data_IF_520050756145
#
_entry.id   IF_520050756145
#
_cell.length_a   1.000
_cell.length_b   1.000
_cell.length_c   1.000
_cell.angle_alpha   90.00
_cell.angle_beta   90.00
_cell.angle_gamma   90.00
#
_symmetry.space_group_name_H-M   'P 1'
#
loop_
_entity.id
_entity.type
_entity.pdbx_description
1 polymer ?
#
# COMPACT_ATOMS: atom_id res chain seq x y z
N UNK A 1 -12.01 -1.67 -6.43
CA UNK A 1 -10.96 -2.50 -5.83
C UNK A 1 -10.17 -2.78 -6.52
N UNK A 2 -8.97 -3.34 -6.92
CA UNK A 2 -8.56 -3.82 -8.52
C UNK A 2 -8.00 -5.13 -7.40
N UNK A 3 -8.03 -6.25 -8.18
CA UNK A 3 -6.99 -7.65 -7.69
C UNK A 3 -5.67 -7.96 -7.22
N UNK A 4 -5.06 -7.74 -6.60
CA UNK A 4 -3.79 -7.64 -6.18
C UNK A 4 -3.55 -9.61 -6.32
N UNK A 5 -2.20 -9.72 -7.29
CA UNK A 5 -2.27 -11.03 -7.89
C UNK A 5 -0.74 -11.92 -7.06
N UNK A 6 -0.15 -10.84 -5.93
CA UNK A 6 0.93 -11.46 -5.32
C UNK A 6 0.05 -12.68 -3.88
N UNK A 7 1.14 -12.91 -2.89
CA UNK A 7 0.30 -13.25 -2.14
C UNK A 7 -0.65 -13.24 -0.90
N UNK A 8 -2.14 -13.54 -0.78
CA UNK A 8 -3.01 -12.85 -0.28
C UNK A 8 -2.62 -12.63 1.42
N UNK A 9 -2.62 -11.24 2.14
CA UNK A 9 -3.05 -11.50 3.32
C UNK A 9 -3.69 -11.97 4.12
N UNK A 10 -3.77 -11.70 5.63
CA UNK A 10 -2.78 -11.18 5.86
C UNK A 10 -1.09 -11.79 6.30
N UNK A 11 -0.65 -11.05 6.75
CA UNK A 11 0.95 -11.40 6.61
C UNK A 11 1.23 -11.19 8.13
N UNK A 12 1.87 -11.99 8.48
CA UNK A 12 2.59 -11.93 9.93
C UNK A 12 3.99 -12.05 10.00
N UNK A 13 4.50 -11.15 11.49
CA UNK A 13 6.41 -11.18 11.71
C UNK A 13 6.55 -12.58 12.51
N UNK A 14 7.37 -13.64 11.83
CA UNK A 14 7.49 -14.45 12.88
C UNK A 14 9.01 -14.29 13.52
N UNK A 15 9.42 -14.31 14.54
CA UNK A 15 10.86 -14.92 15.44
C UNK A 15 11.20 -16.25 15.41
N UNK A 16 11.76 -16.47 14.35
CA UNK A 16 12.70 -17.95 14.22
C UNK A 16 13.94 -18.28 14.01
N UNK A 17 15.01 -17.43 14.68
CA UNK A 17 16.16 -16.74 14.55
C UNK A 17 16.36 -15.90 13.61
N UNK A 18 15.36 -15.74 13.00
CA UNK A 18 15.22 -14.57 11.62
C UNK A 18 14.24 -14.03 11.23
N UNK A 19 14.04 -12.93 11.16
CA UNK A 19 12.69 -12.27 11.08
C UNK A 19 12.15 -12.86 9.68
N UNK A 20 11.14 -13.66 9.56
CA UNK A 20 10.21 -14.10 8.45
C UNK A 20 9.10 -13.39 8.79
N UNK A 21 8.83 -12.95 7.63
CA UNK A 21 7.00 -12.68 6.74
C UNK A 21 6.78 -13.72 6.63
N UNK A 22 5.44 -13.92 6.77
CA UNK A 22 4.68 -15.32 6.41
C UNK A 22 3.44 -14.80 6.19
N UNK A 23 2.53 -15.79 5.24
CA UNK A 23 1.29 -16.34 5.11
C UNK A 23 0.36 -16.59 6.14
N UNK A 24 -0.70 -16.78 6.52
CA UNK A 24 -1.87 -17.07 7.39
C UNK A 24 -1.75 -18.58 6.58
N UNK A 25 -1.98 -18.92 5.19
CA UNK A 25 -2.70 -20.14 4.57
C UNK A 25 -1.63 -20.87 4.12
N UNK A 26 -0.47 -20.60 4.11
CA UNK A 26 0.62 -21.23 3.63
C UNK A 26 2.11 -21.71 4.30
N UNK A 27 2.40 -21.03 5.10
CA UNK A 27 3.89 -20.79 6.22
C UNK A 27 4.61 -20.29 4.88
N UNK A 28 4.51 -19.67 4.08
CA UNK A 28 5.43 -19.67 3.03
C UNK A 28 6.11 -17.57 3.80
N UNK A 29 7.57 -18.00 3.29
CA UNK A 29 8.37 -17.07 3.70
C UNK A 29 8.10 -15.57 2.36
N UNK A 30 7.20 -14.85 2.61
CA UNK A 30 7.13 -13.49 1.53
C UNK A 30 8.75 -12.89 1.81
N UNK A 31 8.97 -12.59 2.71
CA UNK A 31 10.32 -11.73 2.83
C UNK A 31 11.52 -12.39 3.93
N UNK A 32 12.50 -12.07 4.12
CA UNK A 32 13.00 -12.30 5.47
C UNK A 32 14.09 -11.23 5.48
N UNK A 33 13.96 -10.48 6.93
CA UNK A 33 15.05 -9.73 7.33
C UNK A 33 16.11 -10.14 7.97
N UNK A 34 17.27 -9.99 7.80
CA UNK A 34 18.62 -10.85 8.59
C UNK A 34 18.49 -11.25 9.89
N UNK A 35 19.06 -10.15 11.12
CA UNK A 35 19.19 -10.92 12.05
C UNK A 35 18.21 -9.88 13.34
N UNK A 36 17.76 -10.26 14.30
CA UNK A 36 17.08 -9.64 14.99
C UNK A 36 17.69 -8.60 15.82
N UNK A 37 18.44 -7.77 15.25
CA UNK A 37 19.60 -7.03 16.42
C UNK A 37 18.91 -5.58 16.70
N UNK A 38 18.26 -5.08 15.38
CA UNK A 38 17.88 -3.34 15.82
C UNK A 38 16.72 -3.63 15.65
N UNK A 39 15.83 -2.41 15.92
CA UNK A 39 14.67 -1.79 15.95
C UNK A 39 14.33 -1.54 14.11
N UNK A 40 15.55 -0.82 13.37
CA UNK A 40 14.95 -0.76 12.38
C UNK A 40 14.50 -2.19 11.43
N UNK A 41 14.96 -3.25 11.44
CA UNK A 41 14.88 -4.25 10.83
C UNK A 41 13.48 -4.76 11.40
N UNK A 42 13.30 -4.81 12.78
CA UNK A 42 12.05 -5.27 12.99
C UNK A 42 10.56 -3.70 12.58
N UNK A 43 10.97 -2.56 12.55
CA UNK A 43 10.36 -2.15 11.38
C UNK A 43 9.88 -2.04 10.19
N UNK A 44 11.20 -2.43 9.49
CA UNK A 44 10.95 -2.76 7.80
C UNK A 44 10.18 -4.24 8.18
N UNK A 45 10.28 -4.90 8.87
CA UNK A 45 9.74 -6.16 8.87
C UNK A 45 7.84 -5.95 9.29
N UNK A 46 7.29 -4.88 10.24
CA UNK A 46 6.38 -4.61 9.89
C UNK A 46 5.46 -4.25 9.10
N UNK A 47 6.65 -3.23 8.53
CA UNK A 47 6.17 -2.57 7.46
C UNK A 47 5.85 -3.44 6.08
N UNK A 48 6.76 -4.53 6.02
CA UNK A 48 6.42 -5.34 5.31
C UNK A 48 4.92 -6.11 5.50
N UNK A 49 5.31 -6.86 6.35
CA UNK A 49 3.81 -7.54 7.15
C UNK A 49 2.29 -6.13 6.63
N UNK A 50 2.15 -5.19 7.17
CA UNK A 50 1.25 -4.61 6.68
C UNK A 50 0.59 -4.00 5.14
N UNK A 51 1.96 -4.66 4.37
CA UNK A 51 1.59 -4.23 2.73
C UNK A 51 0.52 -4.59 1.90
N UNK A 52 -0.40 -5.83 2.54
CA UNK A 52 -1.44 -6.34 1.70
C UNK A 52 -2.53 -4.92 2.18
N UNK A 53 -2.53 -4.92 3.28
CA UNK A 53 -3.97 -4.14 4.14
C UNK A 53 -3.55 -2.51 3.90
N UNK A 54 -2.21 -2.25 3.72
CA UNK A 54 -2.01 -0.67 3.14
C UNK A 54 -1.93 -0.88 1.97
N UNK A 55 -2.21 -1.50 1.01
CA UNK A 55 -2.18 -1.59 -0.30
C UNK A 55 -3.81 -1.74 -0.83
N UNK A 56 -4.64 -2.13 -0.20
CA UNK A 56 -6.30 -2.36 0.08
C UNK A 56 -6.61 -0.80 0.38
N UNK A 57 -5.95 -0.18 1.67
CA UNK A 57 -6.52 1.14 1.83
C UNK A 57 -5.83 2.10 1.34
N UNK A 58 -4.80 1.89 0.65
CA UNK A 58 -4.44 3.43 -0.36
C UNK A 58 -5.16 3.26 -1.67
N UNK A 59 -5.62 1.78 -1.95
CA UNK A 59 -6.64 1.92 -3.40
C UNK A 59 -8.07 2.43 -2.62
N UNK A 60 -8.98 2.32 -1.58
CA UNK A 60 -9.97 3.03 -1.05
C UNK A 60 -9.37 4.20 -1.15
N UNK A 61 -8.50 5.11 -0.60
CA UNK A 61 -8.47 6.40 -0.34
C UNK A 61 -8.35 6.74 -1.68
N UNK A 62 -7.75 6.59 -3.02
CA UNK A 62 -7.45 6.99 -3.93
C UNK A 62 -8.61 7.21 -4.85
N UNK A 63 -9.65 6.04 -4.29
CA UNK A 63 -11.07 6.01 -5.07
C UNK A 63 -11.84 7.04 -4.40
N UNK A 64 -11.71 7.09 -3.38
CA UNK A 64 -12.58 8.15 -2.54
C UNK A 64 -12.59 9.38 -2.97
N UNK A 65 -10.81 9.86 -2.96
CA UNK A 65 -10.17 11.05 -3.38
C UNK A 65 -10.62 11.57 -4.82
N UNK A 66 -11.02 10.52 -6.10
CA UNK A 66 -11.56 10.81 -7.29
C UNK A 66 -12.51 10.86 -7.07
N UNK A 67 -13.94 10.27 -6.20
CA UNK A 67 -15.17 10.63 -6.32
C UNK A 67 -15.26 11.98 -5.60
N UNK A 68 -14.79 12.39 -4.86
CA UNK A 68 -14.71 13.69 -4.00
C UNK A 68 -14.34 14.54 -5.41
N UNK A 69 -13.43 14.25 -6.15
CA UNK A 69 -12.64 15.43 -6.98
C UNK A 69 -14.20 15.13 -8.54
N UNK A 70 -14.43 14.01 -8.67
CA UNK A 70 -15.73 14.11 -9.61
C UNK A 70 -16.70 15.11 -9.17
N UNK A 71 -17.00 15.31 -8.08
CA UNK A 71 -18.16 15.79 -7.09
C UNK A 71 -18.38 17.07 -7.53
N UNK A 72 -16.77 17.74 -6.94
CA UNK A 72 -16.37 19.06 -6.96
C UNK A 72 -16.44 20.02 -8.20
N UNK A 73 -15.40 18.80 -9.03
CA UNK A 73 -16.16 19.19 -10.65
C UNK A 73 -17.02 19.88 -11.34
N UNK A 74 -18.32 18.49 -10.71
CA UNK A 74 -19.58 18.29 -11.44
C UNK A 74 -20.52 19.59 -11.01
N UNK A 75 -20.17 19.70 -9.70
CA UNK A 75 -20.89 21.72 -9.13
C UNK A 75 -20.12 22.30 -9.43
N UNK A 76 -19.08 22.57 -10.07
CA UNK A 76 -18.36 23.80 -10.96
C UNK A 76 -17.68 24.09 -8.95
N UNK A 77 -17.11 23.76 -8.49
CA UNK A 77 -16.54 23.94 -6.80
C UNK A 77 -15.41 23.71 -7.52
N UNK A 78 -14.06 22.85 -8.26
CA UNK A 78 -12.93 22.87 -8.36
C UNK A 78 -12.62 23.72 -8.85
N UNK A 79 -11.65 24.89 -7.75
CA UNK A 79 -10.61 25.82 -8.71
C UNK A 79 -9.21 25.13 -9.64
N UNK A 80 -9.36 25.37 -10.54
CA UNK A 80 -8.57 24.96 -11.92
C UNK A 80 -6.83 24.89 -11.40
N UNK A 81 -6.68 25.83 -10.50
CA UNK A 81 -5.48 26.19 -9.58
C UNK A 81 -5.08 25.40 -8.74
N UNK A 82 -5.85 24.67 -8.24
CA UNK A 82 -5.83 23.82 -7.31
C UNK A 82 -5.45 22.05 -7.72
N UNK A 83 -6.51 22.15 -8.62
CA UNK A 83 -6.64 20.89 -9.58
C UNK A 83 -5.23 20.77 -9.86
N UNK A 84 -4.53 21.72 -10.19
CA UNK A 84 -3.48 21.83 -11.19
C UNK A 84 -1.92 21.35 -10.37
N UNK A 85 -2.35 21.89 -8.81
CA UNK A 85 -1.22 21.96 -7.94
C UNK A 85 -1.24 20.23 -7.42
N UNK A 86 -2.43 19.38 -6.72
CA UNK A 86 -2.56 18.39 -6.32
C UNK A 86 -2.51 17.10 -7.38
N UNK A 87 -2.95 17.66 -8.38
CA UNK A 87 -2.54 16.57 -9.97
C UNK A 87 -1.06 15.93 -9.88
N UNK A 88 -0.13 16.44 -9.54
CA UNK A 88 0.76 15.35 -9.65
C UNK A 88 1.28 14.74 -8.16
N UNK A 89 0.77 15.13 -7.24
CA UNK A 89 0.44 13.83 -5.84
C UNK A 89 -0.68 12.54 -6.30
N UNK A 90 -1.44 12.58 -7.16
CA UNK A 90 -2.17 11.82 -7.49
C UNK A 90 -1.86 11.02 -8.31
N UNK A 91 -1.50 11.39 -9.29
CA UNK A 91 -0.50 10.52 -10.36
C UNK A 91 0.93 9.72 -9.52
N UNK A 92 1.16 10.70 -8.89
CA UNK A 92 2.38 10.01 -7.39
C UNK A 92 2.17 8.42 -6.86
N UNK A 93 0.90 8.81 -6.45
CA UNK A 93 -0.06 7.50 -5.88
C UNK A 93 -0.24 6.48 -6.76
N UNK A 94 -0.88 6.83 -7.70
CA UNK A 94 -1.46 5.76 -8.55
C UNK A 94 -0.29 5.21 -9.41
N UNK A 95 0.75 5.86 -9.82
CA UNK A 95 1.88 5.18 -9.99
C UNK A 95 2.36 3.86 -8.96
N UNK A 96 2.64 4.64 -7.72
CA UNK A 96 2.94 3.74 -6.59
C UNK A 96 1.85 2.45 -6.53
N UNK A 97 0.68 2.57 -6.64
CA UNK A 97 -0.51 1.34 -6.07
C UNK A 97 0.08 0.41 -7.45
N UNK A 98 -0.39 0.86 -8.83
CA UNK A 98 -0.02 0.33 -10.04
C UNK A 98 1.34 -0.54 -10.04
N UNK A 99 1.94 -0.39 -9.54
CA UNK A 99 3.76 -0.81 -9.30
C UNK A 99 3.68 -1.74 -8.29
N UNK A 100 2.95 -1.30 -7.15
CA UNK A 100 2.21 -2.45 -5.87
C UNK A 100 1.60 -3.65 -6.63
N UNK A 101 0.66 -3.49 -7.62
CA UNK A 101 -0.19 -4.30 -8.28
C UNK A 101 0.46 -5.01 -9.26
N UNK A 102 1.77 -4.57 -9.75
CA UNK A 102 2.32 -5.05 -10.78
C UNK A 102 1.89 -4.84 -12.38
N UNK A 103 1.75 -3.67 -12.23
CA UNK A 103 1.02 -2.67 -13.58
C UNK A 103 2.34 -1.76 -13.83
#
# INVERSE_FOLDING_TARGET
>A
MQDFKGTPGPWHVSNENALRIRDDQSFVTVATAEYVTNEEELATAYLIAAAPELLEALQLALNAMNEMGDILNFNDLAEQSKVDELTPAFDKARSAINKALGK
#
